data_IF_032522836275
#
_entry.id   IF_032522836275
#
_cell.length_a   1.000
_cell.length_b   1.000
_cell.length_c   1.000
_cell.angle_alpha   90.00
_cell.angle_beta   90.00
_cell.angle_gamma   90.00
#
_symmetry.space_group_name_H-M   'P 1'
#
loop_
_entity.id
_entity.type
_entity.pdbx_description
1 polymer ?
#
# COMPACT_ATOMS: atom_id res chain seq x y z
N UNK A 1 -14.18 2.91 -27.60
CA UNK A 1 -14.23 4.19 -28.06
C UNK A 1 -12.72 3.74 -28.21
N UNK A 2 -11.60 5.20 -29.19
CA UNK A 2 -10.18 4.55 -29.22
C UNK A 2 -9.94 5.22 -27.89
N UNK A 3 -9.33 4.35 -27.34
CA UNK A 3 -7.97 4.38 -25.88
C UNK A 3 -7.50 5.69 -26.14
N UNK A 4 -7.35 6.80 -25.23
CA UNK A 4 -6.12 7.86 -25.06
C UNK A 4 -4.50 7.53 -24.68
N UNK A 5 -4.24 8.05 -25.72
CA UNK A 5 -2.78 7.37 -25.55
C UNK A 5 -2.13 8.44 -24.24
N UNK A 6 -1.16 7.48 -23.08
CA UNK A 6 -0.25 8.67 -22.42
C UNK A 6 0.16 9.50 -22.80
N UNK A 7 0.59 10.72 -22.11
CA UNK A 7 1.80 11.75 -22.45
C UNK A 7 3.20 10.82 -22.56
N UNK A 8 4.11 12.24 -22.93
CA UNK A 8 5.55 11.57 -23.05
C UNK A 8 6.40 10.57 -21.21
N UNK A 9 6.62 9.74 -21.66
CA UNK A 9 7.60 9.01 -20.48
C UNK A 9 8.58 9.65 -19.76
N UNK A 10 9.37 11.12 -20.52
CA UNK A 10 9.76 11.95 -19.46
C UNK A 10 8.46 12.83 -18.38
N UNK A 11 7.06 12.17 -18.58
CA UNK A 11 6.19 12.54 -16.99
C UNK A 11 6.20 11.82 -16.15
N UNK A 12 6.44 12.31 -15.26
CA UNK A 12 6.37 11.25 -14.24
C UNK A 12 4.78 10.81 -13.64
N UNK A 13 4.40 9.26 -13.65
CA UNK A 13 3.48 9.01 -13.23
C UNK A 13 3.23 8.79 -11.84
N UNK A 14 2.34 8.78 -11.74
CA UNK A 14 1.32 8.85 -9.72
C UNK A 14 -0.06 7.81 -10.64
N UNK A 15 0.55 6.79 -10.41
CA UNK A 15 -0.64 5.57 -11.05
C UNK A 15 -1.28 4.65 -9.88
N UNK A 16 -2.39 5.24 -9.57
CA UNK A 16 -3.74 4.66 -8.83
C UNK A 16 -4.25 3.34 -9.45
N UNK A 17 -4.54 2.17 -8.88
CA UNK A 17 -5.21 1.45 -9.48
C UNK A 17 -5.81 0.11 -8.44
N UNK A 18 -6.72 -1.03 -8.84
CA UNK A 18 -7.34 -1.71 -7.85
C UNK A 18 -5.97 -2.63 -7.40
N UNK A 19 -6.80 -3.56 -6.59
CA UNK A 19 -5.93 -4.61 -6.07
C UNK A 19 -5.87 -5.97 -6.19
N UNK A 20 -6.47 -6.36 -7.51
CA UNK A 20 -6.62 -7.62 -8.26
C UNK A 20 -6.01 -7.76 -9.21
N UNK A 21 -6.07 -8.75 -10.33
CA UNK A 21 -5.45 -9.18 -11.43
C UNK A 21 -5.51 -7.90 -12.68
N UNK A 22 -6.63 -7.13 -12.49
CA UNK A 22 -6.76 -6.49 -13.76
C UNK A 22 -6.32 -4.87 -13.09
N UNK A 23 -6.42 -4.62 -11.73
CA UNK A 23 -5.61 -3.53 -11.22
C UNK A 23 -3.86 -3.43 -11.17
N UNK A 24 -3.68 -4.57 -10.95
CA UNK A 24 -1.88 -4.71 -10.86
C UNK A 24 -1.58 -4.96 -12.45
N UNK A 25 -2.41 -5.70 -13.43
CA UNK A 25 -2.18 -5.54 -14.92
C UNK A 25 -2.10 -4.40 -15.85
N UNK A 26 -3.04 -3.36 -15.22
CA UNK A 26 -2.85 -1.62 -15.72
C UNK A 26 -1.44 -1.06 -15.30
N UNK A 27 -0.98 -1.41 -14.16
CA UNK A 27 0.57 -1.15 -14.13
C UNK A 27 1.53 -1.68 -14.67
N UNK A 28 1.22 -3.07 -13.97
CA UNK A 28 2.26 -3.90 -15.64
C UNK A 28 2.63 -3.63 -16.38
N UNK A 29 1.29 -3.31 -17.54
CA UNK A 29 1.48 -2.62 -18.94
C UNK A 29 1.96 -1.01 -18.77
N UNK A 30 2.08 -0.51 -17.91
CA UNK A 30 2.77 0.98 -17.57
C UNK A 30 4.05 0.96 -17.10
N UNK A 31 4.50 -0.30 -16.62
CA UNK A 31 6.02 -0.98 -16.16
C UNK A 31 6.86 -1.02 -17.26
N UNK A 32 6.05 -2.52 -18.48
CA UNK A 32 6.66 -2.55 -19.39
C UNK A 32 6.80 -2.21 -20.50
N UNK A 33 6.16 -0.57 -21.06
CA UNK A 33 6.50 0.22 -21.44
C UNK A 33 7.27 1.19 -21.00
N UNK A 34 8.00 1.07 -19.66
CA UNK A 34 9.10 1.85 -19.46
C UNK A 34 9.08 2.90 -19.00
N UNK A 35 7.65 3.33 -18.25
CA UNK A 35 7.31 4.56 -17.77
C UNK A 35 7.95 4.86 -16.18
N UNK A 36 8.43 6.04 -16.22
CA UNK A 36 8.49 6.58 -14.83
C UNK A 36 7.23 6.48 -13.92
N UNK A 37 7.21 5.99 -13.21
CA UNK A 37 5.79 5.63 -11.70
C UNK A 37 6.06 5.33 -10.13
N UNK A 38 5.18 6.29 -9.81
CA UNK A 38 4.69 6.21 -8.47
C UNK A 38 3.55 5.41 -8.25
N UNK A 39 3.74 3.68 -8.05
CA UNK A 39 2.47 3.13 -8.28
C UNK A 39 1.48 3.32 -6.52
N UNK A 40 0.51 3.22 -6.58
CA UNK A 40 -0.64 3.21 -5.58
C UNK A 40 -1.92 2.56 -5.62
N UNK A 41 -2.01 1.49 -5.04
CA UNK A 41 -3.10 0.54 -4.95
C UNK A 41 -4.58 0.62 -3.70
N UNK A 42 -5.34 0.90 -4.19
CA UNK A 42 -7.13 1.04 -3.21
C UNK A 42 -8.11 0.15 -3.78
N UNK A 43 -8.34 -0.11 -2.04
CA UNK A 43 -10.11 -0.92 -2.09
C UNK A 43 -10.82 0.32 -2.53
N UNK A 44 -11.78 0.16 -2.90
CA UNK A 44 -12.89 0.84 -2.94
C UNK A 44 -13.13 1.89 -1.90
N UNK A 45 -13.04 1.78 -0.78
CA UNK A 45 -13.41 2.52 1.00
C UNK A 45 -11.73 3.32 1.13
N UNK A 46 -10.91 2.61 0.35
CA UNK A 46 -9.90 3.43 0.34
C UNK A 46 -9.43 4.73 -0.55
N UNK A 47 -9.96 4.77 -1.51
CA UNK A 47 -9.54 5.58 -2.62
C UNK A 47 -9.64 7.05 -2.28
N UNK A 48 -10.38 7.24 -1.15
CA UNK A 48 -10.25 8.84 -0.98
C UNK A 48 -9.24 9.07 -0.16
N UNK A 49 -8.45 8.70 1.07
CA UNK A 49 -7.16 8.83 1.42
C UNK A 49 -6.26 8.32 1.12
N UNK A 50 -6.06 7.31 -0.33
CA UNK A 50 -5.11 7.15 -1.43
C UNK A 50 -5.06 8.17 -2.36
N UNK A 51 -6.11 9.03 -2.59
CA UNK A 51 -5.71 10.18 -3.21
C UNK A 51 -5.24 11.77 -2.70
N UNK A 52 -6.05 11.56 -1.07
CA UNK A 52 -4.67 12.66 -0.50
C UNK A 52 -3.69 12.27 -0.73
N UNK A 53 -2.96 10.91 -0.06
CA UNK A 53 -1.61 10.60 -0.03
C UNK A 53 -0.69 11.17 -1.37
N UNK A 54 -1.46 10.56 -2.59
CA UNK A 54 -1.01 11.30 -4.16
C UNK A 54 -1.12 12.65 -4.00
N UNK A 55 -2.13 13.14 -3.79
CA UNK A 55 -2.13 14.53 -3.54
C UNK A 55 -0.59 15.27 -2.93
N UNK A 56 -0.18 14.72 -2.37
CA UNK A 56 0.67 15.41 -1.13
C UNK A 56 2.00 14.76 -1.87
N UNK A 57 1.89 13.33 -2.66
CA UNK A 57 3.34 13.67 -3.11
C UNK A 57 3.69 13.89 -4.21
N UNK A 58 2.71 14.17 -5.41
CA UNK A 58 2.53 15.06 -6.28
C UNK A 58 2.81 16.56 -5.96
N UNK A 59 2.41 17.03 -5.21
CA UNK A 59 2.77 18.73 -4.84
C UNK A 59 4.24 18.66 -4.14
N UNK A 60 5.39 17.24 -4.15
CA UNK A 60 6.60 17.13 -3.92
C UNK A 60 7.37 17.08 -5.11
N UNK A 61 6.65 16.79 -6.18
CA UNK A 61 7.31 16.55 -7.81
C UNK A 61 7.86 17.96 -8.20
N UNK A 62 9.20 18.45 -8.77
CA UNK A 62 9.74 19.59 -9.66
C UNK A 62 9.09 19.38 -10.96
N UNK A 63 8.78 17.95 -11.61
CA UNK A 63 8.69 18.01 -12.91
C UNK A 63 7.32 17.66 -13.42
N UNK A 64 6.84 17.37 -14.64
CA UNK A 64 5.76 16.95 -15.17
C UNK A 64 5.03 16.18 -14.72
N UNK A 65 3.70 15.96 -13.95
CA UNK A 65 3.14 15.06 -13.51
C UNK A 65 2.20 14.51 -14.19
N UNK A 66 1.24 13.42 -14.18
CA UNK A 66 0.27 12.66 -14.42
C UNK A 66 -0.14 11.97 -13.89
N UNK A 67 -1.85 12.22 -12.88
CA UNK A 67 -2.47 11.25 -12.19
C UNK A 67 -3.15 10.17 -13.03
N UNK A 68 -2.71 9.41 -13.58
CA UNK A 68 -2.97 7.85 -13.82
C UNK A 68 -4.14 7.33 -12.58
N UNK A 69 -5.40 7.03 -13.25
CA UNK A 69 -6.46 6.12 -12.38
C UNK A 69 -6.48 5.59 -12.83
N UNK A 70 -6.97 3.55 -12.89
CA UNK A 70 -7.25 2.59 -13.57
C UNK A 70 -7.96 1.32 -12.87
N UNK A 71 -8.93 0.98 -13.31
CA UNK A 71 -9.87 -0.29 -13.12
C UNK A 71 -10.15 0.57 -11.26
N UNK A 72 -10.83 2.03 -11.52
CA UNK A 72 -11.30 1.86 -10.52
C UNK A 72 -12.61 3.57 -10.67
N UNK A 73 -13.81 3.33 -10.26
CA UNK A 73 -14.67 4.18 -10.82
C UNK A 73 -14.31 5.33 -9.71
N UNK A 74 -14.97 6.46 -9.99
CA UNK A 74 -15.44 7.57 -9.14
C UNK A 74 -16.35 8.02 -9.28
N UNK A 75 -17.31 8.45 -7.85
CA UNK A 75 -18.44 8.65 -7.70
C UNK A 75 -18.11 10.33 -8.59
N UNK A 76 -19.09 10.94 -8.95
CA UNK A 76 -19.39 12.24 -9.33
C UNK A 76 -18.49 13.57 -8.26
N UNK A 77 -18.89 13.10 -7.20
CA UNK A 77 -18.32 13.84 -6.31
C UNK A 77 -16.70 13.92 -6.36
N UNK A 78 -16.25 12.75 -5.99
CA UNK A 78 -14.99 11.82 -6.00
C UNK A 78 -14.05 12.71 -7.36
N UNK A 79 -14.30 12.34 -8.27
CA UNK A 79 -13.98 13.11 -9.50
C UNK A 79 -14.34 14.74 -9.60
N UNK A 80 -14.76 15.57 -9.45
CA UNK A 80 -15.46 16.95 -9.10
C UNK A 80 -14.34 17.36 -7.66
N UNK A 81 -13.71 16.09 -7.24
CA UNK A 81 -12.59 17.06 -5.94
C UNK A 81 -11.48 16.59 -6.92
N UNK A 82 -11.42 15.46 -7.72
CA UNK A 82 -9.84 15.15 -8.33
C UNK A 82 -9.60 16.25 -9.37
N UNK A 83 -9.97 16.83 -10.10
CA UNK A 83 -10.62 18.33 -10.53
C UNK A 83 -10.04 19.12 -10.12
N UNK A 84 -10.79 19.65 -9.10
CA UNK A 84 -10.13 20.60 -8.41
C UNK A 84 -9.00 20.58 -7.96
N UNK A 85 -8.64 19.82 -7.10
CA UNK A 85 -7.66 19.53 -7.01
C UNK A 85 -5.97 19.58 -7.86
N UNK A 86 -6.54 19.00 -8.71
CA UNK A 86 -5.59 19.26 -10.57
C UNK A 86 -5.23 20.57 -10.58
N UNK A 87 -6.55 21.28 -10.85
CA UNK A 87 -6.87 22.73 -11.44
C UNK A 87 -6.00 23.64 -9.83
N UNK A 88 -6.34 23.11 -8.34
CA UNK A 88 -5.83 24.20 -7.52
C UNK A 88 -3.90 24.16 -7.68
N UNK A 89 -3.69 23.04 -7.75
CA UNK A 89 -1.69 22.55 -7.97
C UNK A 89 -1.20 23.29 -9.07
N UNK A 90 -1.78 23.82 -10.03
CA UNK A 90 -1.32 24.41 -11.34
C UNK A 90 -1.62 26.16 -10.92
N UNK A 91 -2.39 26.44 -10.06
CA UNK A 91 -2.37 27.88 -9.67
C UNK A 91 -1.55 28.44 -8.03
N UNK A 92 -0.74 27.41 -7.78
CA UNK A 92 -0.07 27.34 -6.50
C UNK A 92 -0.58 28.09 -5.30
N UNK A 93 -1.98 27.46 -4.90
CA UNK A 93 -3.15 27.85 -4.35
C UNK A 93 -2.97 26.22 -3.06
N UNK A 94 -2.25 26.53 -1.86
CA UNK A 94 -2.81 25.35 -0.91
C UNK A 94 -3.46 25.49 -0.43
N UNK A 95 -4.69 25.01 -1.03
CA UNK A 95 -5.71 24.61 -0.35
C UNK A 95 -6.04 23.68 1.07
N UNK A 96 -5.60 24.18 2.13
CA UNK A 96 -6.27 23.38 3.36
C UNK A 96 -7.95 23.04 3.94
N UNK A 97 -8.14 22.32 2.17
CA UNK A 97 -9.31 21.69 3.13
C UNK A 97 -9.73 20.30 2.78
N UNK A 98 -9.24 19.97 4.62
CA UNK A 98 -9.11 18.54 5.30
C UNK A 98 -10.41 17.99 5.29
N UNK A 99 -11.37 17.33 4.88
CA UNK A 99 -12.90 16.86 5.15
C UNK A 99 -13.27 17.08 6.61
N UNK A 100 -14.44 18.14 6.62
CA UNK A 100 -14.82 18.50 7.39
C UNK A 100 -15.63 17.60 7.95
N UNK A 101 -15.65 17.00 9.23
CA UNK A 101 -16.65 16.37 10.05
C UNK A 101 -17.31 17.18 10.71
N UNK A 102 -19.14 16.76 11.23
CA UNK A 102 -19.38 17.81 11.38
C UNK A 102 -18.87 18.30 12.73
N UNK A 103 -18.83 18.85 13.56
CA UNK A 103 -18.08 19.69 14.66
C UNK A 103 -19.25 20.19 15.85
N UNK A 104 -19.67 19.05 16.90
CA UNK A 104 -20.01 19.33 17.82
C UNK A 104 -19.63 20.34 18.66
N UNK A 105 -20.42 21.73 18.94
CA UNK A 105 -20.31 22.72 19.92
C UNK A 105 -19.76 22.94 20.64
N UNK A 106 -18.55 23.04 21.62
CA UNK A 106 -18.29 23.20 22.63
C UNK A 106 -17.14 24.91 23.20
N UNK A 107 -17.38 25.49 24.44
CA UNK A 107 -16.91 27.04 24.22
C UNK A 107 -15.57 26.85 24.77
N UNK A 108 -14.35 27.66 23.95
CA UNK A 108 -13.33 27.99 24.16
C UNK A 108 -12.54 28.70 25.58
N UNK A 109 -11.52 28.07 25.95
CA UNK A 109 -10.75 28.84 26.76
C UNK A 109 -9.63 29.81 26.32
N UNK A 110 -9.07 30.99 27.36
CA UNK A 110 -8.25 32.04 26.43
C UNK A 110 -7.11 31.74 26.95
N UNK A 111 -6.20 31.80 26.57
CA UNK A 111 -4.26 30.89 26.38
C UNK A 111 -3.55 31.71 26.93
N UNK A 112 -2.77 31.30 27.29
CA UNK A 112 -1.26 31.84 27.76
C UNK A 112 0.19 31.43 26.70
N UNK A 113 0.17 32.63 25.44
CA UNK A 113 1.31 32.85 25.39
C UNK A 113 1.49 34.94 25.07
N UNK A 114 2.59 34.70 25.50
CA UNK A 114 3.23 35.90 26.04
C UNK A 114 3.08 37.05 24.60
N UNK A 115 2.79 37.94 24.56
CA UNK A 115 2.46 38.80 22.93
C UNK A 115 4.06 39.05 22.71
N UNK A 116 4.77 39.66 23.61
CA UNK A 116 6.06 39.60 23.14
C UNK A 116 7.04 38.03 22.22
N UNK A 117 6.64 36.94 22.72
CA UNK A 117 7.44 35.70 22.01
C UNK A 117 6.61 35.65 20.47
N UNK A 118 5.33 35.62 20.26
CA UNK A 118 4.84 36.42 18.70
C UNK A 118 5.24 37.16 18.32
N UNK A 119 5.75 38.55 18.49
CA UNK A 119 6.65 39.30 17.66
C UNK A 119 8.03 38.84 17.32
N UNK A 120 9.02 37.67 18.04
CA UNK A 120 9.76 37.79 17.38
C UNK A 120 10.03 36.62 16.66
N UNK A 121 9.25 35.70 17.10
CA UNK A 121 8.70 34.70 15.74
C UNK A 121 8.29 35.08 14.28
N UNK A 122 7.75 36.31 14.67
CA UNK A 122 7.17 36.77 13.19
C UNK A 122 8.58 37.21 12.37
N UNK A 123 9.50 38.27 13.43
CA UNK A 123 10.26 38.41 12.91
C UNK A 123 12.00 37.41 12.30
N UNK A 124 11.65 36.35 12.98
CA UNK A 124 12.70 35.18 12.40
C UNK A 124 12.39 34.37 10.96
N UNK A 125 10.91 34.91 11.06
CA UNK A 125 10.23 34.26 9.61
C UNK A 125 10.41 34.84 8.12
N UNK A 126 10.32 36.13 8.90
CA UNK A 126 10.90 37.29 7.49
C UNK A 126 11.90 37.34 7.30
N UNK A 127 13.02 36.95 7.46
CA UNK A 127 14.34 36.88 7.34
C UNK A 127 14.79 35.87 6.39
N UNK A 128 13.75 34.93 5.60
CA UNK A 128 14.43 33.91 4.86
C UNK A 128 13.57 34.28 3.33
N UNK A 129 14.50 34.72 2.22
CA UNK A 129 14.64 35.00 1.01
C UNK A 129 13.64 33.77 0.34
N UNK A 130 12.41 33.49 -0.17
CA UNK A 130 12.20 32.87 -0.59
C UNK A 130 13.35 31.91 -1.87
N UNK A 131 13.52 30.72 -1.79
CA UNK A 131 14.56 30.20 -2.64
C UNK A 131 13.45 30.50 -4.01
N UNK A 132 13.98 30.77 -5.14
CA UNK A 132 13.31 31.40 -6.45
C UNK A 132 12.59 29.69 -6.51
N UNK A 133 11.32 30.09 -6.85
CA UNK A 133 10.07 29.23 -7.18
C UNK A 133 10.56 28.55 -8.79
N UNK A 134 10.86 27.20 -8.87
CA UNK A 134 11.08 26.35 -10.17
C UNK A 134 9.71 26.96 -11.01
N UNK A 135 9.60 26.66 -12.10
CA UNK A 135 8.19 26.20 -12.92
C UNK A 135 7.60 25.71 -12.41
N UNK A 136 6.39 25.96 -11.54
CA UNK A 136 5.42 24.72 -11.14
C UNK A 136 4.85 24.02 -12.73
N UNK A 137 5.21 22.87 -12.82
CA UNK A 137 4.52 22.21 -14.11
C UNK A 137 3.00 21.70 -13.57
N UNK A 138 2.40 22.21 -14.65
CA UNK A 138 0.84 22.23 -14.46
C UNK A 138 0.75 20.33 -14.31
N UNK A 139 0.03 19.61 -13.32
CA UNK A 139 -0.80 18.53 -13.18
C UNK A 139 -1.45 18.50 -14.05
N UNK A 140 -1.66 16.78 -15.04
CA UNK A 140 -2.50 16.05 -15.78
C UNK A 140 -3.38 15.20 -14.70
N UNK A 141 -4.18 14.67 -15.10
CA UNK A 141 -5.33 13.63 -14.92
C UNK A 141 -5.66 12.86 -15.99
N UNK A 142 -5.75 11.58 -15.65
CA UNK A 142 -6.43 10.82 -16.54
C UNK A 142 -7.05 9.57 -16.12
N UNK A 143 -8.04 8.75 -16.76
CA UNK A 143 -8.74 7.68 -15.73
C UNK A 143 -9.27 6.82 -16.75
N UNK A 144 -8.46 5.44 -16.76
CA UNK A 144 -9.15 4.55 -17.56
C UNK A 144 -10.22 3.91 -17.38
N UNK A 145 -11.21 3.17 -17.36
CA UNK A 145 -12.09 2.72 -16.42
C UNK A 145 -12.65 1.69 -17.48
N UNK A 146 -13.41 0.59 -16.82
CA UNK A 146 -14.86 0.01 -17.09
C UNK A 146 -15.72 -0.50 -16.71
N UNK A 147 -15.98 -0.18 -15.29
CA UNK A 147 -17.26 -0.01 -14.69
C UNK A 147 -18.22 0.87 -14.97
N UNK A 148 -19.56 0.64 -15.25
CA UNK A 148 -20.35 1.24 -15.95
C UNK A 148 -20.96 1.94 -14.72
N UNK A 149 -20.44 1.53 -13.41
CA UNK A 149 -21.32 2.99 -12.54
C UNK A 149 -20.32 3.89 -12.13
N UNK A 150 -19.22 4.51 -13.33
CA UNK A 150 -18.55 5.20 -13.24
C UNK A 150 -19.83 6.55 -14.47
N UNK A 151 -20.63 6.62 -15.01
CA UNK A 151 -21.05 7.11 -16.28
C UNK A 151 -21.51 8.56 -15.88
N UNK A 152 -21.36 8.58 -14.93
CA UNK A 152 -21.88 10.24 -14.64
C UNK A 152 -21.17 10.86 -14.59
N UNK A 153 -20.18 10.79 -14.45
CA UNK A 153 -18.65 11.22 -14.02
C UNK A 153 -17.41 11.19 -15.08
N UNK A 154 -18.12 10.09 -15.81
CA UNK A 154 -17.25 9.95 -17.45
C UNK A 154 -17.62 11.13 -18.59
N UNK A 155 -19.27 11.18 -18.63
CA UNK A 155 -19.46 12.29 -19.09
C UNK A 155 -19.48 13.72 -18.56
N UNK A 156 -19.31 14.03 -17.45
CA UNK A 156 -18.62 15.35 -17.24
C UNK A 156 -17.29 15.81 -17.45
N UNK A 157 -16.72 14.68 -17.58
CA UNK A 157 -15.17 15.06 -17.47
C UNK A 157 -14.08 14.23 -18.90
N UNK A 158 -13.77 15.09 -19.47
CA UNK A 158 -13.54 14.70 -20.47
C UNK A 158 -11.99 13.63 -20.29
N UNK A 159 -11.33 13.77 -18.95
CA UNK A 159 -9.92 12.86 -18.49
C UNK A 159 -10.10 11.76 -18.47
N UNK A 160 -11.69 11.43 -18.20
CA UNK A 160 -12.70 10.11 -17.68
C UNK A 160 -12.82 9.80 -18.77
N UNK A 161 -12.25 8.52 -19.23
CA UNK A 161 -12.32 7.44 -20.16
C UNK A 161 -13.17 5.71 -19.95
N UNK A 162 -14.16 5.50 -19.91
CA UNK A 162 -15.57 5.03 -19.78
C UNK A 162 -15.55 3.85 -20.89
N UNK A 163 -14.69 2.41 -20.87
CA UNK A 163 -15.07 1.64 -21.76
C UNK A 163 -15.24 -0.03 -21.20
N UNK A 164 -16.42 0.37 -21.26
CA UNK A 164 -17.09 -1.35 -20.42
C UNK A 164 -16.69 -2.95 -21.28
N UNK A 165 -16.49 -2.55 -22.61
CA UNK A 165 -16.36 -3.73 -23.46
C UNK A 165 -14.82 -4.05 -22.84
N UNK A 166 -13.65 -3.44 -22.07
CA UNK A 166 -12.08 -3.89 -22.08
C UNK A 166 -12.00 -3.82 -21.21
N UNK A 167 -11.02 -4.75 -20.00
CA UNK A 167 -10.86 -4.64 -18.61
C UNK A 167 -9.70 -3.22 -18.66
N UNK A 168 -9.03 -2.85 -17.19
CA UNK A 168 -8.33 -1.83 -17.50
C UNK A 168 -7.05 -2.17 -18.01
N UNK A 169 -6.06 -3.18 -17.75
CA UNK A 169 -5.54 -3.78 -18.08
C UNK A 169 -4.87 -4.03 -19.58
N UNK A 170 -6.35 -4.19 -20.50
CA UNK A 170 -6.46 -3.70 -22.03
C UNK A 170 -6.39 -2.24 -22.02
N UNK A 171 -6.98 -1.09 -21.41
CA UNK A 171 -6.74 0.38 -21.60
C UNK A 171 -5.46 0.58 -21.34
N UNK A 172 -4.96 0.18 -20.05
CA UNK A 172 -4.21 0.23 -20.27
C UNK A 172 -2.83 0.01 -21.01
N UNK A 173 -3.09 -1.20 -21.39
CA UNK A 173 -1.79 -1.78 -22.58
C UNK A 173 -2.34 -0.50 -24.08
N UNK A 174 -3.38 -0.56 -24.31
CA UNK A 174 -3.68 0.24 -25.59
C UNK A 174 -3.21 1.81 -25.40
N UNK A 175 -3.40 2.40 -24.31
CA UNK A 175 -2.62 3.91 -23.86
C UNK A 175 -1.23 3.87 -24.06
N UNK A 176 -0.53 2.63 -23.67
CA UNK A 176 1.00 2.54 -23.92
C UNK A 176 2.01 2.02 -25.43
N UNK A 177 0.65 1.54 -25.95
CA UNK A 177 1.72 0.40 -27.00
C UNK A 177 2.47 1.16 -28.11
N UNK A 178 2.06 2.66 -28.22
CA UNK A 178 2.71 3.39 -28.90
C UNK A 178 4.29 3.40 -29.08
N UNK A 179 4.75 3.42 -27.19
CA UNK A 179 6.03 3.28 -26.49
C UNK A 179 7.24 2.15 -26.67
N UNK A 180 5.98 0.85 -27.32
CA UNK A 180 6.63 -0.46 -27.21
C UNK A 180 7.02 -0.22 -28.84
N UNK A 181 8.50 -1.58 -28.98
CA UNK A 181 8.68 -2.03 -29.79
C UNK A 181 7.68 -2.73 -30.66
N UNK A 182 7.86 -2.99 -31.61
CA UNK A 182 6.84 -4.17 -32.24
C UNK A 182 7.16 -5.66 -31.93
N UNK A 183 7.68 -6.21 -31.01
CA UNK A 183 7.96 -7.56 -30.15
C UNK A 183 7.34 -7.39 -29.09
N UNK A 184 7.83 -6.25 -28.30
CA UNK A 184 7.51 -5.73 -27.13
C UNK A 184 5.67 -5.65 -26.80
N UNK A 185 5.32 -5.17 -28.13
CA UNK A 185 4.06 -4.37 -28.52
C UNK A 185 3.10 -6.34 -28.44
N UNK A 186 3.41 -6.91 -29.24
CA UNK A 186 2.53 -8.09 -29.64
C UNK A 186 2.72 -8.70 -28.08
N UNK A 187 3.69 -8.82 -27.59
CA UNK A 187 3.98 -9.62 -25.91
C UNK A 187 2.66 -9.12 -25.25
N UNK A 188 2.88 -7.77 -24.91
CA UNK A 188 1.64 -7.63 -24.10
C UNK A 188 0.90 -7.06 -24.74
N UNK A 189 0.13 -6.97 -25.64
CA UNK A 189 -1.48 -7.18 -26.68
C UNK A 189 -1.32 -8.50 -25.85
N UNK A 190 -0.90 -9.45 -26.16
CA UNK A 190 -1.68 -11.04 -25.44
C UNK A 190 -1.46 -11.35 -24.21
N UNK A 191 -0.53 -10.62 -23.34
CA UNK A 191 -0.97 -10.75 -21.89
C UNK A 191 -1.90 -9.66 -21.51
N UNK A 192 -2.27 -8.47 -22.46
CA UNK A 192 -3.35 -7.58 -21.99
C UNK A 192 -5.03 -8.27 -22.33
N UNK A 193 -4.78 -9.10 -23.36
CA UNK A 193 -5.92 -10.14 -23.73
C UNK A 193 -5.96 -10.85 -23.02
N UNK A 194 -5.18 -11.39 -22.40
CA UNK A 194 -5.18 -13.10 -21.64
C UNK A 194 -6.04 -12.49 -20.33
N UNK A 195 -5.71 -11.43 -19.98
CA UNK A 195 -6.13 -10.48 -18.39
C UNK A 195 -7.60 -10.32 -18.63
N UNK A 196 -8.09 -9.38 -19.69
CA UNK A 196 -9.08 -9.43 -19.93
C UNK A 196 -9.78 -10.49 -20.14
N UNK A 197 -9.60 -11.71 -20.46
CA UNK A 197 -10.24 -12.48 -21.12
C UNK A 197 -11.02 -13.61 -19.14
N UNK A 198 -10.02 -13.34 -18.27
CA UNK A 198 -10.44 -13.22 -16.68
C UNK A 198 -11.28 -12.41 -16.37
N UNK A 199 -10.96 -11.35 -16.44
CA UNK A 199 -11.85 -9.99 -15.81
C UNK A 199 -13.08 -9.84 -16.17
N UNK A 200 -13.57 -10.01 -17.50
CA UNK A 200 -14.59 -9.84 -18.24
C UNK A 200 -15.46 -11.32 -18.51
N UNK A 201 -14.46 -12.21 -17.94
CA UNK A 201 -15.33 -13.90 -17.43
C UNK A 201 -16.03 -14.22 -18.78
N UNK A 202 -15.12 -13.92 -19.93
CA UNK A 202 -15.28 -14.69 -21.45
C UNK A 202 -15.08 -16.48 -21.31
N UNK A 203 -16.05 -17.22 -20.76
CA UNK A 203 -16.23 -18.82 -20.65
C UNK A 203 -15.75 -19.62 -22.00
N UNK A 204 -15.89 -19.16 -22.82
CA UNK A 204 -16.07 -20.06 -24.23
C UNK A 204 -14.88 -19.95 -24.78
N UNK A 205 -13.27 -18.65 -24.22
CA UNK A 205 -12.09 -18.76 -24.32
C UNK A 205 -11.10 -19.93 -23.83
N UNK A 206 -10.85 -20.60 -24.76
CA UNK A 206 -9.73 -21.79 -24.13
C UNK A 206 -8.90 -21.34 -23.22
N UNK A 207 -8.49 -20.07 -23.19
CA UNK A 207 -7.67 -19.32 -21.72
C UNK A 207 -8.33 -19.41 -20.82
N UNK A 208 -9.43 -19.49 -20.37
CA UNK A 208 -10.27 -18.43 -19.24
C UNK A 208 -10.21 -19.71 -17.87
N UNK A 209 -9.75 -21.02 -18.09
CA UNK A 209 -9.45 -21.55 -16.87
C UNK A 209 -8.11 -20.89 -15.77
N UNK A 210 -7.10 -20.71 -16.96
CA UNK A 210 -5.58 -20.26 -16.71
C UNK A 210 -5.58 -18.79 -16.58
N UNK A 211 -7.01 -17.95 -16.83
CA UNK A 211 -6.94 -16.54 -16.65
C UNK A 211 -7.46 -16.59 -14.90
N UNK A 212 -8.51 -17.67 -14.82
CA UNK A 212 -8.75 -17.56 -13.42
C UNK A 212 -8.08 -18.10 -12.05
N UNK A 213 -6.91 -18.71 -12.98
CA UNK A 213 -6.00 -19.53 -11.92
C UNK A 213 -4.86 -18.27 -11.44
N UNK A 214 -4.71 -17.54 -13.02
CA UNK A 214 -3.99 -16.38 -12.81
C UNK A 214 -4.68 -14.90 -11.59
N UNK A 215 -5.56 -14.97 -11.89
CA UNK A 215 -6.51 -14.39 -10.50
C UNK A 215 -6.55 -14.63 -9.57
N UNK A 216 -6.84 -16.04 -9.15
CA UNK A 216 -6.94 -16.66 -7.67
C UNK A 216 -4.89 -16.35 -7.00
N UNK A 217 -4.19 -16.44 -8.46
CA UNK A 217 -2.61 -16.45 -7.68
C UNK A 217 -1.94 -15.02 -7.50
N UNK A 218 -2.70 -13.88 -7.77
CA UNK A 218 -2.35 -12.83 -7.66
C UNK A 218 -3.31 -12.07 -6.05
N UNK A 219 -4.14 -12.69 -6.33
CA UNK A 219 -5.56 -12.62 -4.81
C UNK A 219 -4.71 -12.93 -3.60
N UNK A 220 -4.12 -14.28 -3.61
CA UNK A 220 -3.46 -15.22 -2.50
C UNK A 220 -2.47 -14.46 -1.48
N UNK A 221 -2.41 -14.65 -0.64
CA UNK A 221 -1.41 -14.29 0.52
C UNK A 221 -0.05 -14.20 -0.26
N UNK A 222 0.73 -12.81 0.36
CA UNK A 222 1.79 -12.87 -0.62
C UNK A 222 2.88 -13.38 0.77
N UNK A 223 2.54 -13.20 2.27
CA UNK A 223 3.42 -13.65 3.26
C UNK A 223 4.37 -12.71 3.55
N UNK A 224 4.00 -11.34 2.58
CA UNK A 224 4.88 -9.99 3.16
C UNK A 224 4.31 -9.05 4.41
N UNK A 225 5.11 -8.51 4.36
CA UNK A 225 5.20 -7.79 5.80
C UNK A 225 4.00 -6.27 5.17
N UNK A 226 3.14 -5.82 6.03
CA UNK A 226 1.88 -4.93 5.43
C UNK A 226 3.17 -3.47 4.96
N UNK A 227 3.58 -3.13 5.67
CA UNK A 227 4.21 -1.51 4.99
C UNK A 227 5.21 -1.80 3.60
N UNK A 228 5.17 -3.26 3.01
CA UNK A 228 6.57 -3.78 2.24
C UNK A 228 5.27 -3.08 1.12
N UNK A 229 5.22 -2.48 0.56
CA UNK A 229 3.93 -2.08 -0.54
C UNK A 229 4.46 -2.24 -2.04
N UNK A 230 5.68 -1.59 -1.95
CA UNK A 230 6.18 -1.68 -3.00
C UNK A 230 6.76 -3.30 -3.47
N UNK A 231 7.47 -4.03 -2.47
CA UNK A 231 8.37 -4.91 -2.30
C UNK A 231 6.87 -6.20 -2.95
N UNK A 232 5.21 -5.86 -2.18
CA UNK A 232 4.49 -6.46 -2.40
C UNK A 232 4.03 -6.34 -3.78
N UNK A 233 4.49 -5.16 -4.50
CA UNK A 233 4.03 -5.24 -6.27
C UNK A 233 4.80 -5.71 -6.79
N UNK A 234 6.28 -5.73 -6.40
CA UNK A 234 6.74 -6.58 -7.38
C UNK A 234 6.83 -8.02 -6.92
N UNK A 235 6.56 -8.59 -6.06
CA UNK A 235 6.10 -9.88 -6.02
C UNK A 235 4.88 -10.52 -6.89
N UNK A 236 3.97 -9.53 -6.84
CA UNK A 236 2.79 -9.72 -8.00
C UNK A 236 3.47 -9.52 -9.48
N UNK A 237 4.50 -8.89 -10.52
CA UNK A 237 4.40 -8.40 -11.30
C UNK A 237 5.49 -9.94 -11.22
N UNK A 238 6.30 -10.53 -10.60
CA UNK A 238 7.25 -11.58 -10.53
C UNK A 238 6.36 -12.76 -10.51
N UNK A 239 5.12 -13.03 -9.80
CA UNK A 239 4.45 -14.22 -10.53
C UNK A 239 3.77 -14.02 -11.73
N UNK A 240 3.35 -12.74 -12.05
CA UNK A 240 2.69 -12.52 -13.28
C UNK A 240 3.65 -12.82 -14.60
N UNK A 241 5.00 -12.41 -14.51
CA UNK A 241 5.71 -12.82 -15.28
C UNK A 241 6.76 -13.89 -15.23
N UNK A 242 6.39 -15.09 -14.66
CA UNK A 242 6.74 -16.21 -14.08
C UNK A 242 5.53 -16.96 -15.02
N UNK A 243 4.34 -16.62 -14.55
CA UNK A 243 3.06 -17.66 -15.38
C UNK A 243 2.95 -17.47 -16.29
N UNK A 244 3.16 -16.17 -17.47
CA UNK A 244 3.21 -15.56 -18.48
C UNK A 244 4.29 -16.75 -19.27
N UNK A 245 5.37 -16.10 -18.93
CA UNK A 245 6.74 -16.99 -19.69
C UNK A 245 6.41 -18.53 -19.65
N UNK A 246 6.17 -19.24 -18.62
CA UNK A 246 5.53 -20.50 -18.61
C UNK A 246 4.29 -20.96 -19.74
N UNK A 247 3.45 -19.97 -19.65
CA UNK A 247 2.19 -20.13 -20.35
C UNK A 247 2.49 -19.94 -21.79
N UNK A 248 3.42 -18.84 -22.32
CA UNK A 248 4.09 -19.21 -23.75
C UNK A 248 4.86 -20.30 -24.30
N UNK A 249 5.31 -21.03 -23.13
CA UNK A 249 5.78 -22.36 -23.86
C UNK A 249 4.87 -23.58 -23.75
N UNK A 250 3.47 -23.31 -23.81
CA UNK A 250 2.66 -24.05 -23.67
C UNK A 250 2.45 -25.04 -22.80
N UNK A 251 3.10 -24.73 -21.27
CA UNK A 251 2.89 -25.36 -19.96
C UNK A 251 1.64 -25.67 -19.57
N UNK A 252 0.76 -26.65 -19.42
CA UNK A 252 -0.03 -26.73 -18.95
C UNK A 252 -0.62 -26.13 -17.48
N UNK A 253 -1.60 -26.08 -17.11
CA UNK A 253 -2.13 -25.60 -15.79
C UNK A 253 -1.62 -26.16 -14.89
N UNK A 254 -1.84 -27.90 -15.39
CA UNK A 254 -1.22 -28.80 -13.87
C UNK A 254 -0.22 -28.54 -13.26
N UNK A 255 0.99 -28.19 -14.11
CA UNK A 255 2.36 -27.71 -14.27
C UNK A 255 2.63 -26.54 -13.87
N UNK A 256 1.92 -25.48 -14.01
CA UNK A 256 1.94 -24.12 -13.66
C UNK A 256 1.15 -24.19 -11.99
N UNK A 257 0.72 -25.12 -11.83
CA UNK A 257 0.00 -25.07 -10.10
C UNK A 257 1.23 -25.85 -9.68
N UNK A 258 1.90 -26.66 -10.33
CA UNK A 258 3.07 -27.65 -9.08
C UNK A 258 4.00 -26.58 -9.11
N UNK A 259 4.12 -25.87 -10.12
CA UNK A 259 5.68 -24.60 -10.33
C UNK A 259 5.16 -23.44 -9.30
N UNK A 260 4.25 -23.80 -8.77
CA UNK A 260 3.59 -22.15 -7.76
C UNK A 260 4.64 -22.12 -6.62
N UNK A 261 5.19 -22.69 -6.18
CA UNK A 261 6.27 -23.40 -5.33
C UNK A 261 7.66 -22.81 -5.48
N UNK A 262 8.18 -22.66 -7.23
CA UNK A 262 8.84 -22.39 -7.49
C UNK A 262 8.93 -20.91 -7.81
N UNK A 263 7.70 -20.57 -8.61
CA UNK A 263 7.59 -19.00 -8.89
C UNK A 263 7.93 -18.16 -7.52
N UNK A 264 7.18 -18.83 -6.30
CA UNK A 264 7.45 -18.27 -5.02
C UNK A 264 9.04 -18.08 -4.54
N UNK A 265 9.33 -19.34 -4.45
CA UNK A 265 10.87 -19.01 -4.24
C UNK A 265 11.56 -17.92 -4.91
N UNK A 266 11.72 -18.61 -6.11
CA UNK A 266 12.53 -17.65 -7.42
C UNK A 266 12.48 -16.14 -6.37
N UNK A 267 11.32 -15.71 -6.37
CA UNK A 267 11.48 -14.48 -5.81
C UNK A 267 12.38 -13.60 -5.04
N UNK A 268 12.51 -15.05 -3.88
CA UNK A 268 13.25 -14.52 -2.74
C UNK A 268 14.96 -14.53 -3.36
N UNK A 269 15.33 -15.16 -4.48
CA UNK A 269 16.88 -15.35 -5.01
C UNK A 269 17.35 -13.85 -4.81
N UNK A 270 18.42 -13.82 -4.18
CA UNK A 270 18.88 -12.92 -4.06
C UNK A 270 19.10 -11.73 -3.59
N UNK A 271 17.18 -11.73 -2.36
CA UNK A 271 17.02 -10.81 -1.76
C UNK A 271 16.97 -11.33 -0.03
N UNK A 272 17.53 -12.73 -0.33
CA UNK A 272 18.00 -12.87 1.32
C UNK A 272 19.06 -14.20 1.07
N UNK A 273 19.87 -14.53 1.50
CA UNK A 273 21.33 -15.19 1.98
C UNK A 273 20.46 -16.56 1.40
N UNK A 274 21.83 -17.30 0.52
CA UNK A 274 21.37 -18.71 -0.33
C UNK A 274 21.45 -19.47 1.19
N UNK A 275 21.96 -19.41 1.94
CA UNK A 275 21.65 -20.78 2.55
C UNK A 275 20.57 -20.52 3.39
N UNK A 276 20.07 -19.61 3.77
CA UNK A 276 18.74 -19.17 3.91
C UNK A 276 17.61 -19.49 3.44
N UNK A 277 18.36 -19.61 1.38
CA UNK A 277 16.78 -19.56 1.13
C UNK A 277 16.96 -21.12 0.12
N UNK A 278 18.11 -21.94 0.77
CA UNK A 278 18.22 -23.11 0.30
C UNK A 278 17.84 -24.12 1.52
N UNK A 279 18.05 -23.44 2.59
CA UNK A 279 17.26 -24.40 3.76
C UNK A 279 16.06 -25.08 3.97
N UNK A 280 16.27 -26.81 3.98
CA UNK A 280 15.31 -27.60 3.13
C UNK A 280 13.79 -28.10 4.54
N UNK A 281 14.91 -27.67 5.81
CA UNK A 281 14.14 -27.75 7.04
C UNK A 281 12.76 -26.48 7.42
N UNK A 282 13.23 -25.14 6.74
CA UNK A 282 12.72 -24.17 6.51
C UNK A 282 11.15 -23.80 5.58
N UNK A 283 10.26 -23.97 5.78
CA UNK A 283 8.94 -23.28 5.12
C UNK A 283 9.38 -22.40 4.40
N UNK A 284 8.31 -22.24 3.04
CA UNK A 284 8.80 -21.02 2.25
C UNK A 284 8.05 -19.16 2.94
N UNK A 285 7.02 -19.73 3.68
CA UNK A 285 6.93 -18.76 4.69
C UNK A 285 8.14 -18.31 5.36
N UNK A 286 8.32 -18.94 6.02
CA UNK A 286 9.88 -18.54 7.03
C UNK A 286 10.48 -17.76 6.30
N UNK A 287 10.92 -18.02 4.65
CA UNK A 287 12.05 -17.00 4.13
C UNK A 287 11.53 -16.14 3.91
N UNK A 288 10.29 -15.63 3.58
CA UNK A 288 9.47 -14.93 3.34
C UNK A 288 9.13 -13.65 4.67
N UNK A 289 9.25 -14.34 5.85
CA UNK A 289 9.20 -13.55 7.02
C UNK A 289 10.78 -13.02 7.21
N UNK A 290 11.91 -13.93 6.93
CA UNK A 290 13.29 -13.43 6.87
C UNK A 290 13.52 -12.51 5.66
N UNK A 291 13.36 -12.43 4.77
CA UNK A 291 12.75 -11.11 3.90
C UNK A 291 12.15 -9.57 4.45
N UNK A 292 10.90 -9.97 5.20
CA UNK A 292 10.58 -9.12 5.81
C UNK A 292 11.08 -8.01 6.76
N UNK A 293 11.85 -8.94 7.67
CA UNK A 293 12.64 -8.57 8.87
C UNK A 293 14.07 -8.14 8.21
N UNK A 294 14.76 -8.73 7.23
CA UNK A 294 15.52 -7.68 6.60
C UNK A 294 15.26 -6.68 5.98
N UNK A 295 14.25 -5.92 5.15
CA UNK A 295 14.32 -4.82 4.68
C UNK A 295 13.53 -3.67 5.21
N UNK A 296 12.27 -4.77 6.20
CA UNK A 296 11.77 -3.68 6.98
C UNK A 296 11.89 -2.19 7.41
N UNK A 297 11.84 -1.40 6.92
CA UNK A 297 12.31 0.01 7.82
C UNK A 297 11.88 0.14 9.20
N UNK A 298 13.32 0.98 9.91
CA UNK A 298 12.90 1.09 11.16
C UNK A 298 11.57 2.06 11.76
N UNK A 299 11.31 2.85 10.96
CA UNK A 299 10.58 3.42 11.12
C UNK A 299 9.04 3.19 11.00
N UNK A 300 8.78 1.67 10.40
CA UNK A 300 7.89 1.39 10.54
C UNK A 300 7.25 0.42 11.51
N UNK A 301 8.07 0.41 12.16
CA UNK A 301 8.09 -0.76 13.33
C UNK A 301 8.16 0.59 14.84
N UNK A 302 6.80 1.14 15.08
CA UNK A 302 6.92 2.15 16.17
C UNK A 302 7.04 0.97 17.29
N UNK A 303 7.82 2.09 18.26
CA UNK A 303 8.19 1.26 19.67
C UNK A 303 7.31 2.27 20.87
N UNK A 304 7.20 0.96 21.88
CA UNK A 304 7.13 2.01 23.32
C UNK A 304 7.69 1.35 24.55
N UNK A 305 7.98 1.77 25.39
CA UNK A 305 8.60 1.28 26.83
C UNK A 305 7.75 1.27 27.73
N UNK A 306 7.70 -0.08 28.05
CA UNK A 306 6.65 -0.53 28.56
C UNK A 306 7.28 -1.12 29.89
N UNK A 307 7.36 -0.90 31.33
CA UNK A 307 7.98 -1.22 32.54
C UNK A 307 9.33 -1.18 31.96
N UNK A 308 10.52 -0.38 30.97
CA UNK A 308 11.39 -0.63 30.73
C UNK A 308 11.97 -1.46 29.74
N UNK A 309 10.97 -2.83 29.14
CA UNK A 309 10.94 -3.17 27.82
C UNK A 309 10.85 -2.53 26.67
N UNK A 310 11.00 -2.76 25.52
CA UNK A 310 10.89 -2.22 24.22
C UNK A 310 10.32 -3.13 23.45
N UNK A 311 9.05 -2.29 22.89
CA UNK A 311 7.85 -2.74 22.55
C UNK A 311 7.56 -2.71 21.32
N UNK A 312 7.59 -3.27 20.88
CA UNK A 312 7.57 -2.93 19.16
C UNK A 312 5.50 -3.20 18.78
N UNK A 313 4.96 -2.31 18.10
CA UNK A 313 3.60 -2.55 18.06
C UNK A 313 3.11 -2.63 16.48
N UNK A 314 2.48 -3.62 16.13
CA UNK A 314 2.19 -4.04 14.84
C UNK A 314 0.44 -4.01 14.57
N UNK A 315 0.08 -2.88 14.17
CA UNK A 315 -1.32 -2.97 13.57
C UNK A 315 -2.39 -3.49 12.50
N UNK A 316 -2.60 -4.18 12.87
CA UNK A 316 -3.76 -5.04 11.90
C UNK A 316 -2.68 -6.19 10.72
N UNK A 317 -1.62 -6.57 11.35
CA UNK A 317 -0.64 -6.98 10.28
C UNK A 317 -1.62 -8.65 10.09
N UNK A 318 -1.18 -9.82 9.54
CA UNK A 318 -1.65 -10.95 9.37
C UNK A 318 -1.03 -11.69 10.72
N UNK A 319 -1.67 -12.95 11.08
CA UNK A 319 -0.78 -13.11 12.68
C UNK A 319 -0.23 -14.08 12.51
N UNK A 320 -0.32 -14.45 10.78
CA UNK A 320 1.23 -15.78 10.41
C UNK A 320 2.63 -14.74 9.99
N UNK A 321 1.75 -13.94 9.47
CA UNK A 321 3.43 -13.01 9.02
C UNK A 321 4.06 -12.08 10.14
N UNK A 322 3.42 -11.33 11.15
CA UNK A 322 3.39 -10.92 12.59
C UNK A 322 4.31 -11.79 13.28
N UNK A 323 3.78 -13.34 13.39
CA UNK A 323 4.41 -13.99 14.11
C UNK A 323 6.28 -14.58 13.71
N UNK A 324 6.19 -14.62 13.03
CA UNK A 324 7.10 -15.06 11.68
C UNK A 324 8.17 -14.27 12.04
N UNK A 325 7.73 -12.37 11.04
CA UNK A 325 8.77 -11.32 11.04
C UNK A 325 9.32 -10.80 12.34
N UNK A 326 8.02 -11.04 13.93
CA UNK A 326 8.56 -10.72 15.21
C UNK A 326 9.71 -11.48 15.47
N UNK A 327 9.62 -12.80 15.56
CA UNK A 327 10.55 -14.22 15.88
C UNK A 327 11.79 -13.65 15.01
N UNK A 328 12.30 -13.08 14.09
CA UNK A 328 13.20 -12.70 13.40
C UNK A 328 14.40 -11.73 14.13
N UNK A 329 13.13 -10.35 13.87
CA UNK A 329 13.41 -9.25 14.89
C UNK A 329 13.87 -9.24 15.95
N UNK A 330 13.13 -10.37 16.79
CA UNK A 330 13.41 -10.43 18.26
C UNK A 330 15.09 -10.93 18.60
N UNK A 331 14.52 -12.49 18.02
CA UNK A 331 15.61 -13.61 18.53
C UNK A 331 16.58 -13.24 17.96
N UNK A 332 17.15 -13.16 16.48
CA UNK A 332 18.10 -12.89 15.64
C UNK A 332 18.88 -11.69 15.59
N UNK A 333 18.16 -10.53 15.18
CA UNK A 333 18.28 -9.16 15.32
C UNK A 333 18.38 -8.25 16.77
N UNK A 334 17.69 -8.78 17.55
CA UNK A 334 17.37 -7.93 19.07
C UNK A 334 16.96 -6.78 19.01
N UNK A 335 16.38 -6.75 18.00
CA UNK A 335 15.38 -5.64 18.00
C UNK A 335 14.64 -4.72 18.39
N UNK A 336 13.89 -5.58 19.70
CA UNK A 336 13.24 -5.47 20.25
C UNK A 336 13.09 -6.25 21.63
N UNK A 337 12.43 -6.20 22.93
CA UNK A 337 12.45 -7.46 23.96
C UNK A 337 10.77 -8.14 23.66
N UNK A 338 10.19 -7.49 23.45
CA UNK A 338 8.85 -7.57 23.04
C UNK A 338 7.78 -7.55 21.67
N UNK A 339 6.78 -7.88 21.24
CA UNK A 339 5.94 -7.35 20.43
C UNK A 339 5.07 -7.82 20.34
N UNK A 340 3.91 -6.70 20.39
CA UNK A 340 2.42 -6.39 20.37
C UNK A 340 1.77 -5.95 18.98
N UNK A 341 1.47 -7.30 18.80
CA UNK A 341 -0.16 -7.34 17.69
C UNK A 341 -1.38 -6.60 18.12
N UNK A 342 -2.09 -5.65 17.48
CA UNK A 342 -3.21 -4.79 18.34
C UNK A 342 -4.08 -4.84 16.59
N UNK A 343 -5.18 -5.37 16.76
CA UNK A 343 -6.51 -5.45 15.80
C UNK A 343 -6.88 -4.45 15.87
N UNK A 344 -7.78 -3.93 15.20
CA UNK A 344 -8.78 -2.61 14.98
C UNK A 344 -10.27 -2.74 15.56
N UNK A 345 -10.09 -4.18 16.27
CA UNK A 345 -11.17 -4.40 17.30
C UNK A 345 -10.74 -4.37 19.05
N UNK A 346 -9.36 -4.00 18.92
CA UNK A 346 -8.73 -3.89 20.30
C UNK A 346 -8.31 -5.38 20.94
N UNK A 347 -8.50 -6.83 19.82
CA UNK A 347 -7.97 -7.55 20.33
C UNK A 347 -6.29 -7.67 20.17
N UNK A 348 -5.34 -8.33 21.08
CA UNK A 348 -4.01 -8.36 21.08
C UNK A 348 -3.58 -9.62 21.01
N UNK A 349 -1.72 -9.82 20.41
CA UNK A 349 -1.78 -10.83 20.81
C UNK A 349 0.01 -10.51 21.47
N UNK A 350 0.80 -10.85 21.90
CA UNK A 350 1.75 -10.39 22.51
C UNK A 350 2.83 -11.69 22.22
N UNK A 351 4.36 -11.63 22.08
CA UNK A 351 5.45 -12.23 21.88
C UNK A 351 6.97 -11.22 22.34
N UNK A 352 7.36 -12.76 23.06
CA UNK A 352 8.91 -11.97 23.79
C UNK A 352 9.82 -13.59 23.55
N UNK A 353 11.14 -12.88 23.28
CA UNK A 353 12.08 -13.61 24.12
C UNK A 353 12.18 -14.12 25.97
N UNK A 354 12.85 -14.76 25.97
CA UNK A 354 13.55 -15.14 27.20
C UNK A 354 13.83 -14.05 28.12
N UNK A 355 13.49 -13.75 29.07
CA UNK A 355 13.55 -12.98 30.00
C UNK A 355 12.43 -11.68 30.27
N UNK A 356 11.31 -12.02 29.06
CA UNK A 356 10.62 -11.18 29.25
C UNK A 356 9.25 -11.67 29.09
N UNK A 357 7.86 -11.46 30.59
CA UNK A 357 6.64 -12.18 30.86
C UNK A 357 5.91 -12.02 30.03
N UNK A 358 6.01 -11.76 29.21
CA UNK A 358 4.03 -11.19 28.37
C UNK A 358 2.91 -12.02 28.83
N UNK A 359 2.88 -13.25 29.36
CA UNK A 359 1.52 -13.55 30.14
C UNK A 359 1.20 -12.36 31.22
N UNK A 360 2.36 -12.48 32.21
CA UNK A 360 2.31 -11.41 33.34
C UNK A 360 1.82 -9.76 32.58
N UNK A 361 2.71 -9.17 31.77
CA UNK A 361 2.68 -7.89 31.60
C UNK A 361 0.56 -8.29 31.08
N UNK A 362 0.33 -8.29 29.91
CA UNK A 362 -1.01 -8.86 29.34
C UNK A 362 -1.67 -8.78 30.79
N UNK A 363 -1.85 -10.22 31.48
CA UNK A 363 -2.66 -9.98 32.82
C UNK A 363 -2.70 -8.38 33.59
N UNK A 364 -2.16 -7.99 33.37
CA UNK A 364 -1.55 -7.00 34.12
C UNK A 364 -1.98 -5.45 33.70
N UNK A 365 -2.24 -5.60 32.70
CA UNK A 365 -2.55 -4.21 31.68
C UNK A 365 -3.51 -4.43 30.69
N UNK A 366 -3.65 -5.70 29.95
CA UNK A 366 -4.70 -5.91 28.49
C UNK A 366 -5.85 -7.03 28.88
N UNK A 367 -6.16 -7.08 30.00
CA UNK A 367 -7.23 -7.84 30.62
C UNK A 367 -7.30 -9.35 29.97
N UNK A 368 -6.01 -9.86 29.62
CA UNK A 368 -5.57 -11.10 29.22
C UNK A 368 -4.44 -12.24 29.80
N UNK A 369 -3.85 -12.91 29.50
CA UNK A 369 -3.00 -13.79 30.22
C UNK A 369 -1.83 -14.47 29.14
N UNK A 370 -1.45 -16.00 29.30
CA UNK A 370 -0.52 -16.58 28.44
C UNK A 370 0.52 -17.11 29.21
N UNK A 371 1.66 -18.06 28.60
CA UNK A 371 2.82 -18.18 28.50
C UNK A 371 3.55 -17.04 28.41
N UNK A 372 4.96 -17.09 29.30
CA UNK A 372 5.73 -16.00 29.50
C UNK A 372 6.01 -15.40 28.22
N UNK A 373 6.03 -16.42 26.63
CA UNK A 373 6.55 -16.35 25.43
C UNK A 373 5.74 -15.86 24.81
N UNK A 374 4.26 -15.92 25.51
CA UNK A 374 2.92 -15.87 24.24
C UNK A 374 1.88 -15.92 25.13
N UNK A 375 1.06 -14.63 24.94
CA UNK A 375 -0.25 -13.77 25.51
C UNK A 375 -0.86 -13.73 24.64
N UNK A 376 -2.60 -13.60 24.96
CA UNK A 376 -3.53 -12.68 24.23
C UNK A 376 -3.92 -11.37 25.17
N UNK A 377 -4.50 -10.57 25.05
CA UNK A 377 -5.25 -9.60 25.48
C UNK A 377 -6.44 -8.51 24.31
N UNK A 378 -6.99 -8.13 25.50
CA UNK A 378 -7.97 -6.87 24.89
C UNK A 378 -7.48 -5.22 25.47
N UNK A 379 -7.46 -4.58 24.35
CA UNK A 379 -7.87 -2.93 24.75
C UNK A 379 -9.50 -2.73 25.00
N UNK A 380 -9.50 -1.87 26.01
CA UNK A 380 -11.12 -1.34 25.90
C UNK A 380 -11.46 -0.70 25.17
N UNK A 381 -10.26 0.32 24.13
CA UNK A 381 -10.83 0.76 22.48
C UNK A 381 -10.60 -0.07 22.19
N UNK A 382 -11.95 -0.18 20.96
CA UNK A 382 -12.23 -1.41 20.08
C UNK A 382 -12.46 -1.31 18.83
N UNK A 383 -12.18 0.47 18.65
CA UNK A 383 -12.34 0.83 17.68
C UNK A 383 -11.03 1.75 16.89
N UNK A 384 -10.06 1.09 16.77
CA UNK A 384 -8.52 1.56 16.79
C UNK A 384 -8.70 1.48 15.16
N UNK A 385 -8.05 2.72 14.24
CA UNK A 385 -8.21 3.61 12.76
C UNK A 385 -6.18 2.87 12.79
N UNK A 386 -5.84 3.48 12.93
CA UNK A 386 -4.57 3.51 12.74
C UNK A 386 -3.61 3.39 13.97
N UNK A 387 -2.47 2.56 13.20
CA UNK A 387 -0.97 2.53 14.30
C UNK A 387 -0.81 3.52 15.30
N UNK A 388 -1.14 5.17 15.14
CA UNK A 388 -1.06 6.16 15.95
C UNK A 388 -2.14 5.82 17.12
N UNK A 389 -3.07 5.70 17.03
CA UNK A 389 -4.30 5.23 17.67
C UNK A 389 -4.00 4.15 18.67
N UNK A 390 -3.74 2.61 18.20
CA UNK A 390 -3.60 1.75 18.98
C UNK A 390 -2.08 2.45 20.31
N UNK A 391 -0.96 3.03 19.12
CA UNK A 391 0.05 3.89 20.13
C UNK A 391 -0.24 4.46 21.30
N UNK A 392 -1.42 5.52 21.29
CA UNK A 392 -2.12 6.10 22.38
C UNK A 392 -3.16 4.87 23.30
N UNK A 393 -3.89 4.13 22.73
CA UNK A 393 -4.40 3.53 23.31
C UNK A 393 -4.15 2.33 24.55
N UNK A 394 -2.63 1.78 23.99
CA UNK A 394 -1.71 0.91 24.75
C UNK A 394 -1.11 2.27 25.60
N UNK A 395 -0.56 2.72 25.10
CA UNK A 395 -0.11 3.98 26.26
C UNK A 395 -1.10 4.30 27.32
N UNK A 396 -2.30 4.70 27.26
CA UNK A 396 -3.10 5.27 27.80
C UNK A 396 -3.46 3.91 29.17
N UNK A 397 -3.48 2.48 28.27
CA UNK A 397 -3.75 1.83 29.26
C UNK A 397 -2.62 1.22 30.00
N UNK A 398 -1.79 1.50 29.97
CA UNK A 398 -0.54 1.37 31.09
C UNK A 398 -0.47 1.92 32.05
N UNK A 399 -0.32 3.32 31.70
CA UNK A 399 -0.46 4.54 32.74
C UNK A 399 -1.54 4.38 33.86
N UNK A 400 -2.84 4.17 32.90
CA UNK A 400 -4.24 4.16 34.12
C UNK A 400 -4.11 2.94 34.96
N UNK A 401 -3.29 2.14 34.93
CA UNK A 401 -2.80 1.01 36.04
C UNK A 401 -1.23 1.09 36.62
N UNK A 402 -1.11 2.28 36.70
CA UNK A 402 0.20 2.73 37.31
C UNK A 402 1.65 2.01 36.49
N UNK A 403 1.41 1.55 35.66
CA UNK A 403 2.60 1.19 34.80
C UNK A 403 3.55 2.47 33.96
N UNK A 404 4.65 2.04 33.63
CA UNK A 404 6.02 3.06 32.95
C UNK A 404 5.65 3.02 31.81
N UNK A 405 5.46 4.14 30.91
CA UNK A 405 5.54 3.78 29.37
C UNK A 405 6.16 5.07 28.72
N UNK A 406 6.83 4.91 27.84
CA UNK A 406 7.56 6.29 26.83
C UNK A 406 7.39 5.76 25.63
N UNK A 407 7.53 6.81 24.58
CA UNK A 407 7.39 6.71 23.36
C UNK A 407 9.08 6.39 23.14
N UNK A 408 9.96 5.74 22.06
CA UNK A 408 11.34 5.66 21.68
C UNK A 408 11.70 6.01 20.51
#
# INVERSE_FOLDING_TARGET
>A
MTTPILPSRDTLLFHLSHIDLDGYGAQYMTRAAGFRARYYNADYRDVPATLDRIFEDMAKADEPTLLLITDLNLTLDQADMVARRIAGMGQGERSRESFKTPSSRGPSRPGLLNQDMAAMLKQSLAAAEPAPEAPRHKPTVMLLDHHATGEDAAERHDWYHLDTERCASRLAFEAVAPYLDEEARALYAARAEFIDVGDRWLKEDPRFHRSIFLIGLIMEDDQLAPPLIDLKREYRFHLMNAFFTLMEQDTSLEELERGVYDFRKAFLKGRIADEALNDREKPLKDKYHKLCAEVIPPSEIPMLKIDGYRAGIFFNWPHDVFRGVVMELMENQGKMDMAIRVGGNGRMSLRSNDGVDVGIISGRYFEGGGHPGAAGGVLKDNRIKDVNQALRAISQTVVDKKGLVQTI
#
